data_IF_476672360770
#
_entry.id   IF_476672360770
#
_cell.length_a   1.000
_cell.length_b   1.000
_cell.length_c   1.000
_cell.angle_alpha   90.00
_cell.angle_beta   90.00
_cell.angle_gamma   90.00
#
_symmetry.space_group_name_H-M   'P 1'
#
loop_
_entity.id
_entity.type
_entity.pdbx_description
1 polymer ?
#
# COMPACT_ATOMS: atom_id res chain seq x y z
N UNK A 1 -10.53 6.58 11.33
CA UNK A 1 -10.02 5.49 11.07
C UNK A 1 -9.74 5.01 9.22
N UNK A 2 -11.07 4.92 8.99
CA UNK A 2 -11.07 4.07 7.78
C UNK A 2 -10.63 4.97 6.83
N UNK A 3 -11.43 6.26 7.07
CA UNK A 3 -10.54 7.24 5.63
C UNK A 3 -9.42 7.55 5.62
N UNK A 4 -8.82 7.81 6.97
CA UNK A 4 -7.53 8.21 7.02
C UNK A 4 -6.71 7.08 6.86
N UNK A 5 -6.76 5.81 6.92
CA UNK A 5 -6.19 4.88 6.17
C UNK A 5 -6.20 4.52 4.92
N UNK A 6 -7.09 4.56 4.12
CA UNK A 6 -7.56 4.75 2.97
C UNK A 6 -7.15 5.54 1.91
N UNK A 7 -7.00 7.11 2.64
CA UNK A 7 -6.06 8.28 2.10
C UNK A 7 -4.71 8.16 1.94
N UNK A 8 -4.05 7.30 3.25
CA UNK A 8 -2.60 7.34 3.47
C UNK A 8 -2.07 5.98 2.25
N UNK A 9 -3.09 4.89 2.30
CA UNK A 9 -2.70 3.93 0.86
C UNK A 9 -2.64 4.68 0.07
N UNK A 10 -3.20 5.38 -0.42
CA UNK A 10 -3.60 5.92 -2.01
C UNK A 10 -1.96 6.96 -2.16
N UNK A 11 -2.05 7.71 -0.94
CA UNK A 11 -0.63 8.86 -1.39
C UNK A 11 0.36 8.09 -1.27
N UNK A 12 0.62 7.08 -0.76
CA UNK A 12 1.55 5.92 -1.02
C UNK A 12 2.38 5.43 -1.92
N UNK A 13 0.77 4.37 -2.98
CA UNK A 13 1.04 4.35 -4.01
C UNK A 13 1.25 5.34 -5.11
N UNK A 14 0.76 6.51 -4.87
CA UNK A 14 0.84 7.93 -6.09
C UNK A 14 2.61 8.46 -5.76
N UNK A 15 3.08 7.65 -4.58
CA UNK A 15 4.58 7.88 -3.97
C UNK A 15 5.11 7.09 -4.82
N UNK A 16 5.17 6.30 -4.69
CA UNK A 16 5.83 4.96 -5.22
C UNK A 16 6.09 4.73 -6.72
N UNK A 17 5.16 4.71 -7.23
CA UNK A 17 4.64 4.93 -9.00
C UNK A 17 5.52 5.42 -9.81
N UNK A 18 6.60 6.37 -9.52
CA UNK A 18 7.50 7.32 -10.00
C UNK A 18 8.53 6.87 -10.22
N UNK A 19 9.11 6.14 -8.69
CA UNK A 19 10.38 5.66 -8.35
C UNK A 19 10.25 3.83 -8.93
N UNK A 20 9.78 3.63 -8.81
CA UNK A 20 9.82 2.05 -9.79
C UNK A 20 9.84 2.67 -11.42
N UNK A 21 9.39 3.41 -11.63
CA UNK A 21 9.37 3.26 -13.33
C UNK A 21 10.51 3.96 -13.54
N UNK A 22 11.20 4.70 -12.71
CA UNK A 22 12.64 5.08 -12.94
C UNK A 22 13.42 4.29 -12.96
N UNK A 23 13.13 3.60 -11.87
CA UNK A 23 14.39 2.20 -11.48
C UNK A 23 14.08 0.98 -12.68
N UNK A 24 13.21 0.93 -13.49
CA UNK A 24 12.82 0.16 -14.69
C UNK A 24 13.64 0.12 -15.59
N UNK A 25 13.60 1.23 -16.14
CA UNK A 25 14.96 1.94 -17.42
C UNK A 25 15.96 1.92 -16.87
N UNK A 26 16.50 1.84 -15.60
CA UNK A 26 18.42 1.27 -15.38
C UNK A 26 17.96 -0.37 -15.27
N UNK A 27 17.03 -0.84 -14.85
CA UNK A 27 16.93 -2.57 -14.70
C UNK A 27 16.66 -2.85 -16.22
N UNK A 28 16.56 -2.27 -17.09
CA UNK A 28 16.55 -2.92 -18.74
C UNK A 28 17.86 -2.61 -18.88
N UNK A 29 18.76 -1.54 -18.77
CA UNK A 29 19.70 -1.50 -19.44
C UNK A 29 21.07 -2.15 -18.44
N UNK A 30 21.14 -2.51 -17.46
CA UNK A 30 22.01 -3.58 -16.41
C UNK A 30 21.36 -4.90 -16.78
N UNK A 31 20.69 -5.35 -17.39
CA UNK A 31 20.03 -6.58 -17.44
C UNK A 31 20.62 -7.31 -18.77
N UNK A 32 20.46 -5.68 -20.04
CA UNK A 32 21.03 -6.45 -21.28
C UNK A 32 22.26 -6.36 -21.08
N UNK A 33 23.45 -5.88 -20.01
CA UNK A 33 24.47 -6.36 -19.68
C UNK A 33 25.26 -7.67 -19.13
N UNK A 34 24.18 -7.86 -18.57
CA UNK A 34 23.70 -9.83 -17.66
C UNK A 34 24.04 -9.79 -16.32
N UNK A 35 23.97 -8.28 -15.56
CA UNK A 35 24.70 -8.05 -14.15
C UNK A 35 23.76 -9.28 -13.53
N UNK A 36 22.13 -9.61 -13.52
CA UNK A 36 20.88 -9.50 -13.16
C UNK A 36 19.80 -10.11 -13.32
N UNK A 37 19.16 -10.98 -12.30
CA UNK A 37 17.82 -11.52 -13.16
C UNK A 37 16.94 -10.73 -12.55
N UNK A 38 15.39 -11.11 -13.21
CA UNK A 38 14.19 -10.32 -12.59
C UNK A 38 13.67 -10.57 -11.04
N UNK A 39 14.16 -11.82 -10.93
CA UNK A 39 13.76 -12.12 -9.42
C UNK A 39 14.36 -11.21 -8.67
N UNK A 40 16.10 -11.01 -8.47
CA UNK A 40 16.43 -10.63 -7.93
C UNK A 40 15.90 -8.74 -7.50
N UNK A 41 15.60 -8.45 -8.80
CA UNK A 41 15.16 -6.52 -8.49
C UNK A 41 14.15 -7.17 -7.90
N UNK A 42 13.06 -7.74 -7.93
CA UNK A 42 11.73 -8.29 -7.39
C UNK A 42 11.57 -7.86 -6.18
N UNK A 43 12.98 -9.09 -5.43
CA UNK A 43 13.39 -9.25 -4.34
C UNK A 43 14.25 -7.73 -3.35
N UNK A 44 14.71 -7.69 -4.11
CA UNK A 44 15.46 -6.03 -3.66
C UNK A 44 14.63 -5.35 -3.82
N UNK A 45 13.54 -4.68 -4.32
CA UNK A 45 12.93 -3.80 -4.37
C UNK A 45 11.66 -4.03 -3.23
N UNK A 46 11.02 -5.46 -2.72
CA UNK A 46 10.59 -6.12 -1.83
C UNK A 46 11.32 -5.45 -0.64
N UNK A 47 12.32 -6.13 -0.32
CA UNK A 47 13.31 -5.99 0.77
C UNK A 47 13.42 -4.46 1.38
N UNK A 48 13.80 -3.68 0.74
CA UNK A 48 14.05 -2.17 0.95
C UNK A 48 12.74 -1.04 1.24
N UNK A 49 11.50 -1.94 0.60
CA UNK A 49 10.29 -1.09 0.79
C UNK A 49 9.63 -1.56 2.45
N UNK A 50 9.96 -3.10 2.81
CA UNK A 50 9.12 -3.51 3.91
C UNK A 50 9.98 -2.85 5.61
N UNK A 51 11.30 -2.51 5.28
CA UNK A 51 11.50 -1.39 6.67
C UNK A 51 11.23 -0.24 6.61
N UNK A 52 11.14 0.40 5.36
CA UNK A 52 10.56 1.62 4.79
C UNK A 52 8.90 2.06 5.57
N UNK A 53 8.59 1.02 5.03
CA UNK A 53 6.80 0.89 5.64
C UNK A 53 6.59 0.64 6.46
N UNK A 54 7.36 0.14 7.82
CA UNK A 54 7.67 -0.31 8.91
C UNK A 54 7.88 0.62 9.50
N UNK A 55 9.04 1.73 9.48
CA UNK A 55 8.99 3.17 10.00
C UNK A 55 8.28 3.97 9.99
N UNK A 56 7.28 4.39 8.55
CA UNK A 56 6.59 4.70 8.73
C UNK A 56 4.81 4.54 9.46
N UNK A 57 4.39 3.16 9.16
CA UNK A 57 3.61 2.92 9.82
C UNK A 57 3.74 3.20 11.56
N UNK A 58 4.85 2.82 12.18
CA UNK A 58 5.48 2.76 13.34
C UNK A 58 5.33 4.40 13.75
N UNK A 59 5.93 4.98 13.29
CA UNK A 59 5.69 6.96 13.35
C UNK A 59 4.06 7.43 13.13
N UNK A 60 3.14 6.92 12.30
CA UNK A 60 1.65 7.00 12.35
C UNK A 60 1.19 6.58 13.41
N UNK A 61 1.24 5.52 13.78
CA UNK A 61 0.78 4.56 14.71
C UNK A 61 0.99 5.99 16.41
N UNK A 62 2.33 5.96 16.53
CA UNK A 62 2.45 6.90 17.68
C UNK A 62 1.92 7.88 17.80
N UNK A 63 1.84 8.45 16.80
CA UNK A 63 0.82 10.10 16.67
C UNK A 63 -0.77 9.71 16.51
N UNK A 64 -1.32 9.04 15.72
CA UNK A 64 -3.17 8.71 15.73
C UNK A 64 -3.23 7.92 16.84
N UNK A 65 -2.58 7.25 17.38
CA UNK A 65 -3.04 6.49 18.46
C UNK A 65 -3.74 7.50 19.81
N UNK A 66 -2.63 7.87 20.36
CA UNK A 66 -2.81 8.77 21.35
C UNK A 66 -3.86 10.16 21.57
N UNK A 67 -4.20 10.53 19.72
CA UNK A 67 -5.21 11.53 19.28
C UNK A 67 -6.23 10.87 19.03
N UNK A 68 -6.83 9.86 19.16
CA UNK A 68 -7.81 9.65 18.97
C UNK A 68 -8.77 8.77 20.40
N UNK A 69 -7.69 9.20 21.27
CA UNK A 69 -8.06 8.41 23.00
C UNK A 69 -8.43 7.52 22.98
N UNK A 70 -7.68 6.21 22.49
CA UNK A 70 -8.05 5.10 22.28
C UNK A 70 -7.42 4.12 23.34
N UNK A 71 -8.19 3.23 24.01
CA UNK A 71 -7.99 2.70 25.27
C UNK A 71 -6.15 1.82 25.34
N UNK A 72 -5.65 2.66 26.24
CA UNK A 72 -3.89 1.83 26.10
C UNK A 72 -3.89 0.56 26.46
N UNK A 73 -4.29 -0.78 26.29
CA UNK A 73 -3.84 -1.93 26.29
C UNK A 73 -2.97 -2.32 25.03
N UNK A 74 -1.62 -2.58 25.46
CA UNK A 74 -1.14 -3.11 24.21
C UNK A 74 -1.49 -4.42 23.40
N UNK A 75 -2.37 -5.11 23.86
CA UNK A 75 -2.94 -5.94 22.88
C UNK A 75 -3.77 -5.44 21.71
N UNK A 76 -4.07 -4.08 22.16
CA UNK A 76 -5.09 -3.49 21.08
C UNK A 76 -4.51 -2.53 20.14
N UNK A 77 -3.14 -1.84 20.99
CA UNK A 77 -2.25 -0.86 20.18
C UNK A 77 -1.73 -1.83 19.22
N UNK A 78 -1.07 -3.28 19.32
CA UNK A 78 -0.51 -4.02 19.01
C UNK A 78 -1.01 -4.78 17.42
N UNK A 79 -2.61 -5.18 17.82
CA UNK A 79 -3.56 -5.07 16.62
C UNK A 79 -3.72 -3.97 15.38
N UNK A 80 -3.88 -2.99 16.15
CA UNK A 80 -3.75 -1.55 15.53
C UNK A 80 -2.65 -1.28 14.64
N UNK A 81 -1.87 -1.62 15.22
CA UNK A 81 -0.37 -1.36 14.40
C UNK A 81 -0.27 -2.53 12.89
N UNK A 82 -0.52 -3.73 13.46
CA UNK A 82 -0.77 -4.92 12.69
C UNK A 82 -1.29 -4.54 11.49
N UNK A 83 -2.57 -3.88 11.43
CA UNK A 83 -3.97 -3.89 10.42
C UNK A 83 -3.15 -2.80 10.05
N UNK A 84 -2.99 -1.88 10.28
CA UNK A 84 -2.44 -0.55 9.46
C UNK A 84 -1.08 -0.45 8.68
N UNK A 85 -0.49 -1.84 9.01
CA UNK A 85 1.01 -1.88 8.49
C UNK A 85 0.56 -3.43 7.25
N UNK A 86 -0.41 -4.24 7.45
CA UNK A 86 -0.81 -5.34 6.42
C UNK A 86 -1.13 -4.33 5.52
N UNK A 87 -2.53 -3.29 5.37
CA UNK A 87 -3.02 -2.27 4.88
C UNK A 87 -1.86 -1.47 3.93
N UNK A 88 -0.93 -0.73 4.48
CA UNK A 88 0.02 0.19 3.77
C UNK A 88 1.01 -0.90 2.69
N UNK A 89 1.16 -2.48 3.27
CA UNK A 89 2.19 -3.15 2.57
C UNK A 89 1.23 -3.79 1.34
N UNK A 90 0.07 -4.00 1.61
CA UNK A 90 -1.09 -4.39 0.45
C UNK A 90 -0.86 -3.18 -0.90
N UNK A 91 -1.38 -2.15 -0.25
CA UNK A 91 -1.54 -0.88 -1.63
C UNK A 91 -0.13 -0.80 -2.10
N UNK A 92 0.73 -0.58 -1.39
CA UNK A 92 2.32 -0.87 -1.98
C UNK A 92 2.86 -1.49 -2.65
N UNK A 93 2.19 -2.74 -2.38
CA UNK A 93 2.53 -4.13 -3.46
C UNK A 93 1.74 -4.07 -4.76
N UNK A 94 0.39 -3.69 -4.62
CA UNK A 94 -0.31 -3.54 -5.43
C UNK A 94 -0.27 -2.30 -6.50
N UNK A 95 0.25 -1.36 -5.86
CA UNK A 95 1.02 0.27 -6.54
C UNK A 95 2.01 -0.67 -7.53
N UNK A 96 2.99 -1.59 -7.29
CA UNK A 96 4.31 -1.44 -7.84
C UNK A 96 3.38 -2.55 -8.77
N UNK A 97 2.59 -3.93 -8.89
CA UNK A 97 2.23 -4.47 -10.07
C UNK A 97 1.51 -3.79 -10.95
N UNK A 98 0.65 -2.18 -10.57
CA UNK A 98 0.71 -1.72 -11.93
C UNK A 98 1.67 -0.77 -12.72
N UNK A 99 2.46 -0.40 -11.83
CA UNK A 99 3.43 0.33 -12.55
C UNK A 99 3.84 -1.21 -13.54
N UNK A 100 4.38 -2.07 -12.99
CA UNK A 100 4.58 -3.19 -14.01
C UNK A 100 4.56 -4.00 -14.84
N UNK A 101 2.74 -3.92 -14.88
CA UNK A 101 1.82 -4.46 -16.12
C UNK A 101 2.41 -2.91 -17.14
N UNK A 102 1.93 -1.96 -17.01
CA UNK A 102 2.20 -0.62 -17.35
C UNK A 102 3.10 -0.12 -17.90
N UNK A 103 3.24 0.40 -19.12
CA UNK A 103 4.93 1.12 -19.79
C UNK A 103 4.73 2.58 -19.26
N UNK A 104 3.41 2.99 -18.91
CA UNK A 104 3.55 4.70 -18.78
C UNK A 104 2.80 4.86 -17.42
N UNK A 105 3.58 6.10 -17.11
CA UNK A 105 3.01 6.39 -15.61
C UNK A 105 1.68 6.83 -15.37
N UNK A 106 1.32 7.46 -16.82
CA UNK A 106 -0.33 8.25 -16.92
C UNK A 106 -1.35 7.07 -16.74
N UNK A 107 -1.21 5.66 -17.74
CA UNK A 107 -1.70 4.82 -17.60
C UNK A 107 -2.10 4.07 -16.23
N UNK A 108 -0.98 3.66 -15.67
CA UNK A 108 -0.81 3.45 -14.46
C UNK A 108 -1.75 3.99 -13.11
N UNK A 109 -1.59 5.56 -13.00
CA UNK A 109 -2.24 6.32 -12.40
C UNK A 109 -3.35 6.04 -12.56
N UNK A 110 -4.13 6.32 -14.13
CA UNK A 110 -5.38 5.81 -14.18
C UNK A 110 -6.20 4.03 -13.99
N UNK A 111 -5.57 3.35 -13.95
CA UNK A 111 -5.38 2.16 -13.52
C UNK A 111 -5.78 1.98 -12.21
N UNK A 112 -4.59 2.77 -11.26
CA UNK A 112 -5.20 2.54 -10.06
C UNK A 112 -6.03 3.67 -9.42
N UNK A 113 -6.27 4.09 -10.18
CA UNK A 113 -7.69 5.56 -9.57
C UNK A 113 -8.92 4.43 -10.17
N UNK A 114 -9.02 3.59 -10.90
CA UNK A 114 -10.25 2.77 -10.97
C UNK A 114 -10.09 1.59 -9.78
N UNK A 115 -9.22 0.91 -9.57
CA UNK A 115 -9.49 0.49 -8.63
C UNK A 115 -9.36 0.56 -7.30
N UNK A 116 -8.68 1.56 -6.78
CA UNK A 116 -9.06 2.16 -5.17
C UNK A 116 -10.68 2.30 -4.66
N UNK A 117 -11.42 2.40 -6.03
CA UNK A 117 -13.14 2.75 -5.28
C UNK A 117 -13.39 1.54 -5.32
N UNK A 118 -13.30 0.48 -6.04
CA UNK A 118 -13.85 -0.71 -6.28
C UNK A 118 -13.11 -1.13 -4.76
N UNK A 119 -11.95 -1.44 -4.45
CA UNK A 119 -11.74 -1.78 -3.69
C UNK A 119 -12.36 -1.28 -2.00
N UNK A 120 -12.46 -0.01 -1.87
CA UNK A 120 -13.07 0.78 -0.79
C UNK A 120 -14.77 0.53 -1.03
N UNK A 121 -15.47 0.13 -2.14
CA UNK A 121 -16.85 -0.54 -2.28
C UNK A 121 -16.96 -2.07 -1.67
N UNK A 122 -15.73 -2.83 -1.51
CA UNK A 122 -15.76 -4.32 -0.82
C UNK A 122 -15.12 -4.02 0.53
N UNK A 123 -15.26 -2.96 1.38
CA UNK A 123 -14.88 -2.84 2.79
C UNK A 123 -15.68 -2.92 3.25
N UNK A 124 -16.75 -3.23 2.84
CA UNK A 124 -18.52 -3.11 4.14
C UNK A 124 -18.82 -2.01 4.77
N UNK A 125 -17.60 -0.56 4.53
CA UNK A 125 -18.50 0.60 4.80
C UNK A 125 -18.89 1.54 4.20
N UNK A 126 -18.74 1.45 2.62
CA UNK A 126 -19.91 2.13 1.82
C UNK A 126 -21.38 1.42 2.09
N UNK A 127 -21.21 -0.07 1.94
CA UNK A 127 -22.35 -0.90 1.36
C UNK A 127 -22.36 -1.22 3.10
N UNK A 128 -23.48 -0.87 3.61
CA UNK A 128 -24.24 -1.64 5.13
C UNK A 128 -24.73 -3.24 4.15
N UNK A 129 -24.57 -4.14 5.55
CA UNK A 129 -24.98 -5.48 5.04
C UNK A 129 -26.63 -4.94 4.75
N UNK A 130 -27.36 -5.99 3.89
CA UNK A 130 -28.30 -6.11 4.34
C UNK A 130 -29.37 -6.58 5.66
N UNK A 131 -29.76 -5.25 5.95
CA UNK A 131 -30.15 -5.97 7.69
C UNK A 131 -31.60 -6.80 7.35
N UNK A 132 -31.05 -8.05 8.26
CA UNK A 132 -31.98 -9.38 8.02
C UNK A 132 -32.71 -9.49 9.30
N UNK A 133 -33.75 -8.76 8.94
CA UNK A 133 -34.78 -9.18 9.87
C UNK A 133 -35.02 -10.52 10.25
N UNK A 134 -34.53 -11.02 11.07
CA UNK A 134 -35.02 -12.43 11.53
C UNK A 134 -35.15 -12.29 13.15
N UNK A 135 -36.97 -12.30 13.09
CA UNK A 135 -37.24 -12.05 14.77
C UNK A 135 -36.86 -12.67 16.03
#
# INVERSE_FOLDING_TARGET
MYFTVAFLGMDNISSVQPFVATERVVMYRERFAGMYSYWAYALAQVAVKVPYLFIQTLLFGMIAYPMIGYYGSAYKVFWYFYAIFCTQLYFTFFGMLFVSLTPEVTIDGALSSFFYPLLNLFSNFLMPKPISYYY
#
